data_IF_896753359330
#
_entry.id   IF_896753359330
#
_cell.length_a   1.000
_cell.length_b   1.000
_cell.length_c   1.000
_cell.angle_alpha   90.00
_cell.angle_beta   90.00
_cell.angle_gamma   90.00
#
_symmetry.space_group_name_H-M   'P 1'
#
loop_
_entity.id
_entity.type
_entity.pdbx_description
1 polymer ?
#
# COMPACT_ATOMS: atom_id res chain seq x y z
N UNK A 1 -12.17 17.88 18.94
CA UNK A 1 -12.39 18.62 18.06
C UNK A 1 -10.89 18.96 17.45
N UNK A 2 -9.80 18.61 18.01
CA UNK A 2 -8.51 18.57 17.63
C UNK A 2 -8.30 17.43 16.58
N UNK A 3 -9.25 16.69 15.74
CA UNK A 3 -8.65 15.39 14.95
C UNK A 3 -8.82 16.26 13.66
N UNK A 4 -9.81 16.69 13.40
CA UNK A 4 -10.56 17.10 11.86
C UNK A 4 -9.24 17.72 11.19
N UNK A 5 -8.17 18.94 11.89
CA UNK A 5 -7.36 19.75 11.04
C UNK A 5 -6.11 18.52 10.35
N UNK A 6 -6.09 17.36 11.00
CA UNK A 6 -4.94 16.61 10.51
C UNK A 6 -4.80 16.40 9.10
N UNK A 7 -6.21 15.82 8.48
CA UNK A 7 -6.09 15.59 6.91
C UNK A 7 -6.18 16.65 5.86
N UNK A 8 -6.27 18.00 6.39
CA UNK A 8 -5.97 18.98 5.61
C UNK A 8 -4.03 19.50 4.89
N UNK A 9 -3.47 18.90 6.39
CA UNK A 9 -2.22 19.49 6.28
C UNK A 9 -1.51 18.66 5.02
N UNK A 10 -1.66 17.20 5.33
CA UNK A 10 -1.07 15.87 4.08
C UNK A 10 -1.32 16.65 3.10
N UNK A 11 -2.15 17.50 2.21
CA UNK A 11 -2.11 17.57 1.05
C UNK A 11 -1.02 19.09 0.52
N UNK A 12 -0.54 19.41 1.52
CA UNK A 12 0.50 20.89 1.06
C UNK A 12 2.06 20.26 1.26
N UNK A 13 2.03 19.47 2.08
CA UNK A 13 3.47 18.88 2.37
C UNK A 13 4.58 17.79 0.73
N UNK A 14 3.56 17.11 -0.68
CA UNK A 14 3.65 17.09 -1.91
C UNK A 14 4.58 17.93 -2.26
N UNK A 15 4.60 19.21 -2.17
CA UNK A 15 4.87 19.94 -3.19
C UNK A 15 5.84 20.84 -2.95
N UNK A 16 6.72 20.67 -1.54
CA UNK A 16 7.69 21.35 -1.25
C UNK A 16 9.23 20.69 -0.38
N UNK A 17 9.72 19.85 -1.48
CA UNK A 17 10.81 18.99 -1.22
C UNK A 17 11.91 19.48 -1.54
N UNK A 18 12.49 20.13 -2.49
CA UNK A 18 13.93 20.20 -3.44
C UNK A 18 14.39 21.28 -3.01
N UNK A 19 15.20 20.97 -2.23
CA UNK A 19 16.10 21.37 -1.55
C UNK A 19 17.44 21.06 -1.52
N UNK A 20 18.58 21.10 -2.72
CA UNK A 20 19.82 20.84 -2.88
C UNK A 20 20.46 20.46 -1.48
N UNK A 21 21.21 19.24 -1.36
CA UNK A 21 22.16 19.07 -0.97
C UNK A 21 23.58 18.82 -1.64
N UNK A 22 24.53 19.60 -1.44
CA UNK A 22 25.94 19.91 -1.94
C UNK A 22 26.38 18.83 -1.94
N UNK A 23 27.29 18.33 -3.48
CA UNK A 23 27.92 17.44 -3.22
C UNK A 23 29.34 17.59 -2.50
N UNK A 24 29.70 16.32 -1.97
CA UNK A 24 31.29 16.54 -1.21
C UNK A 24 31.73 15.04 -2.06
N UNK A 25 32.55 15.56 -2.80
CA UNK A 25 33.61 14.52 -3.03
C UNK A 25 34.13 13.68 -2.41
N UNK A 26 34.03 12.00 -1.98
CA UNK A 26 35.42 11.32 -1.57
C UNK A 26 35.03 10.36 -2.21
N UNK A 27 36.14 9.91 -2.69
CA UNK A 27 37.31 9.00 -3.80
C UNK A 27 36.24 8.03 -3.47
N UNK A 28 36.40 6.84 -4.56
CA UNK A 28 35.96 5.47 -4.28
C UNK A 28 37.19 4.84 -4.46
N UNK A 29 37.53 3.95 -3.95
CA UNK A 29 38.21 2.55 -3.81
C UNK A 29 37.43 1.70 -3.50
N UNK A 30 37.51 0.80 -4.66
CA UNK A 30 36.29 -0.54 -4.88
C UNK A 30 37.55 -1.53 -4.33
N UNK A 31 37.15 -2.55 -3.93
CA UNK A 31 37.45 -3.86 -4.27
C UNK A 31 36.81 -4.65 -4.74
N UNK A 32 37.24 -5.78 -5.19
CA UNK A 32 36.51 -6.87 -6.06
C UNK A 32 36.26 -8.08 -5.41
N UNK A 33 35.24 -9.12 -5.48
CA UNK A 33 35.50 -10.40 -5.71
C UNK A 33 35.26 -11.18 -4.91
N UNK A 34 33.95 -12.19 -4.71
CA UNK A 34 33.99 -13.35 -4.06
C UNK A 34 33.54 -13.11 -2.63
N UNK A 35 32.13 -13.87 -2.94
CA UNK A 35 31.82 -14.26 -1.22
C UNK A 35 32.38 -15.47 -1.26
N UNK A 36 32.58 -16.08 0.17
CA UNK A 36 32.51 -17.57 0.39
C UNK A 36 31.51 -17.67 1.45
N UNK A 37 30.53 -18.62 0.78
CA UNK A 37 29.38 -19.41 1.52
C UNK A 37 30.31 -20.14 3.09
N UNK A 38 29.73 -19.73 4.38
CA UNK A 38 30.22 -20.38 5.58
C UNK A 38 28.93 -21.30 5.88
N UNK A 39 28.96 -22.64 6.00
CA UNK A 39 28.46 -23.46 6.58
C UNK A 39 28.74 -23.53 8.52
N UNK A 40 27.76 -23.39 8.92
CA UNK A 40 27.60 -23.20 10.65
C UNK A 40 27.92 -25.11 10.85
N UNK A 41 28.97 -25.39 11.68
CA UNK A 41 28.76 -26.75 12.22
C UNK A 41 28.14 -27.25 13.43
N UNK A 42 27.28 -28.04 13.32
CA UNK A 42 26.62 -28.97 14.67
C UNK A 42 27.81 -29.72 15.49
N UNK A 43 28.03 -29.83 16.92
CA UNK A 43 28.18 -30.50 17.73
C UNK A 43 27.72 -31.46 17.61
N UNK A 44 27.81 -32.77 16.99
CA UNK A 44 27.12 -33.90 17.17
C UNK A 44 28.59 -34.79 18.15
N UNK A 45 27.96 -35.27 18.87
CA UNK A 45 28.56 -36.37 20.29
C UNK A 45 28.65 -37.53 19.51
N UNK A 46 30.19 -38.04 19.49
CA UNK A 46 30.27 -39.70 18.85
C UNK A 46 31.29 -39.91 19.31
N UNK A 47 31.46 -41.39 19.91
CA UNK A 47 32.39 -42.32 21.14
C UNK A 47 33.04 -42.92 20.36
N UNK A 48 34.32 -43.10 20.62
CA UNK A 48 35.08 -44.42 20.42
C UNK A 48 35.73 -45.00 19.31
N UNK A 49 36.99 -45.12 19.37
CA UNK A 49 37.46 -46.75 19.17
C UNK A 49 38.86 -46.35 18.39
N UNK A 50 39.84 -46.95 18.71
CA UNK A 50 41.07 -47.83 17.67
C UNK A 50 41.91 -47.15 16.82
N UNK A 51 43.23 -47.10 17.23
CA UNK A 51 44.04 -47.25 16.15
C UNK A 51 45.50 -46.84 16.21
N UNK A 52 46.20 -48.48 16.15
CA UNK A 52 47.68 -48.40 16.33
C UNK A 52 48.38 -48.17 15.38
N UNK A 53 49.85 -48.09 16.30
CA UNK A 53 50.96 -47.85 15.67
C UNK A 53 51.58 -46.74 16.22
N UNK A 54 53.25 -46.77 16.55
CA UNK A 54 54.48 -48.06 17.07
C UNK A 54 55.65 -47.18 16.81
N UNK A 55 56.35 -48.02 17.53
CA UNK A 55 58.01 -47.22 17.86
C UNK A 55 57.74 -46.28 18.66
N UNK A 56 58.94 -46.35 19.39
CA UNK A 56 59.97 -46.61 20.07
C UNK A 56 60.59 -46.27 21.47
N UNK A 57 60.66 -47.36 21.90
CA UNK A 57 61.67 -47.29 23.49
C UNK A 57 62.54 -47.68 23.50
N UNK A 58 63.77 -47.31 24.14
CA UNK A 58 65.02 -47.72 24.31
C UNK A 58 65.00 -47.82 25.85
N UNK A 59 65.28 -49.22 26.58
CA UNK A 59 65.43 -49.46 27.91
C UNK A 59 67.29 -49.31 27.72
N UNK A 60 67.87 -49.09 28.59
CA UNK A 60 69.42 -49.03 29.29
C UNK A 60 69.18 -49.80 30.35
N UNK A 61 69.72 -50.70 30.70
CA UNK A 61 69.91 -51.69 32.21
C UNK A 61 71.22 -50.98 32.86
N UNK A 62 70.72 -50.55 34.19
CA UNK A 62 72.22 -50.72 35.25
C UNK A 62 71.28 -51.20 36.71
N UNK A 63 71.86 -51.81 37.17
CA UNK A 63 71.74 -52.42 38.46
C UNK A 63 73.12 -51.88 39.24
N UNK A 64 72.99 -50.98 40.27
CA UNK A 64 73.53 -51.07 41.26
C UNK A 64 73.53 -50.07 42.92
N UNK A 65 73.21 -50.68 43.80
CA UNK A 65 72.94 -50.59 45.08
C UNK A 65 71.93 -49.52 46.01
N UNK A 66 71.05 -49.96 47.33
CA UNK A 66 70.99 -48.84 47.94
C UNK A 66 71.91 -48.16 49.07
N UNK A 67 71.39 -47.09 49.15
CA UNK A 67 72.42 -46.26 49.96
C UNK A 67 71.09 -44.98 50.63
N UNK A 68 70.51 -45.35 51.71
CA UNK A 68 69.94 -44.20 52.10
C UNK A 68 68.44 -44.44 52.98
N UNK A 69 68.19 -44.36 54.01
CA UNK A 69 67.16 -44.61 54.80
C UNK A 69 66.04 -43.79 54.69
N UNK A 70 65.02 -44.44 54.80
CA UNK A 70 63.46 -43.65 54.33
C UNK A 70 63.65 -42.25 55.52
N UNK A 71 63.58 -41.17 54.43
CA UNK A 71 63.27 -39.67 55.36
C UNK A 71 61.65 -39.56 55.66
N UNK A 72 61.23 -39.48 56.59
CA UNK A 72 60.17 -39.52 56.96
C UNK A 72 59.45 -38.72 56.29
N UNK A 73 57.65 -38.85 56.16
CA UNK A 73 57.28 -38.16 55.11
C UNK A 73 57.02 -36.79 55.56
N UNK A 74 57.45 -35.43 54.84
CA UNK A 74 57.63 -34.27 55.29
C UNK A 74 55.72 -33.84 54.99
N UNK A 75 55.05 -33.05 56.20
CA UNK A 75 53.83 -33.00 56.12
C UNK A 75 53.44 -32.03 55.05
N UNK A 76 52.76 -31.94 53.94
CA UNK A 76 52.05 -31.53 52.92
C UNK A 76 51.51 -30.02 53.49
N UNK A 77 52.47 -29.22 53.25
CA UNK A 77 51.67 -27.88 53.48
C UNK A 77 50.50 -27.21 52.68
N UNK A 78 49.89 -27.06 52.73
CA UNK A 78 48.48 -27.05 52.35
C UNK A 78 48.51 -25.45 51.42
N UNK A 79 48.31 -25.49 50.35
CA UNK A 79 48.39 -24.45 49.43
C UNK A 79 47.98 -23.14 50.28
N UNK A 80 48.95 -21.62 50.74
CA UNK A 80 47.86 -20.65 51.30
C UNK A 80 46.64 -20.16 50.35
N UNK A 81 45.58 -19.45 50.79
CA UNK A 81 44.97 -19.24 50.14
C UNK A 81 45.15 -17.68 49.66
N UNK A 82 45.56 -17.36 48.20
CA UNK A 82 45.87 -16.38 47.76
C UNK A 82 44.82 -15.56 47.58
N UNK A 83 44.27 -14.17 48.37
CA UNK A 83 43.19 -13.88 47.68
C UNK A 83 43.33 -12.90 46.72
N UNK A 84 42.07 -13.27 45.83
CA UNK A 84 42.24 -12.41 44.39
C UNK A 84 42.76 -11.65 43.97
N UNK A 85 43.64 -11.16 43.12
CA UNK A 85 43.66 -9.81 43.08
C UNK A 85 42.74 -9.03 42.27
N UNK A 86 41.49 -8.33 42.66
CA UNK A 86 40.88 -7.53 42.32
C UNK A 86 41.46 -6.58 41.36
N UNK A 87 41.58 -6.55 39.63
CA UNK A 87 42.22 -6.16 38.81
C UNK A 87 41.28 -4.24 39.17
N UNK A 88 41.75 -3.17 39.03
CA UNK A 88 41.08 -1.73 39.03
C UNK A 88 40.53 -1.87 38.36
N UNK A 89 38.68 -0.78 38.10
CA UNK A 89 38.20 -0.97 37.58
C UNK A 89 39.14 -0.02 36.16
N UNK A 90 38.61 -0.64 34.98
CA UNK A 90 39.37 0.01 34.11
C UNK A 90 38.84 1.72 34.59
N UNK A 91 40.62 2.17 34.41
CA UNK A 91 40.51 3.79 34.25
C UNK A 91 39.91 4.51 32.75
N UNK A 92 38.96 4.99 33.38
CA UNK A 92 38.36 5.63 31.42
C UNK A 92 36.23 5.03 31.77
N UNK A 93 35.50 5.74 32.80
CA UNK A 93 34.54 6.45 32.56
C UNK A 93 34.18 7.12 33.60
N UNK A 94 34.68 8.30 33.33
CA UNK A 94 34.53 9.82 34.35
C UNK A 94 33.61 10.61 33.43
N UNK A 95 32.48 10.26 32.57
CA UNK A 95 31.47 10.83 31.95
C UNK A 95 30.94 10.33 30.41
N UNK A 96 30.96 8.92 30.22
CA UNK A 96 30.06 8.47 29.74
C UNK A 96 28.48 8.08 30.83
N UNK A 97 27.83 8.18 30.04
CA UNK A 97 26.25 7.13 30.60
C UNK A 97 26.42 6.08 30.51
N UNK A 98 26.00 5.35 31.67
CA UNK A 98 25.92 3.65 31.30
C UNK A 98 25.22 3.13 30.05
N UNK A 99 25.43 2.48 29.23
CA UNK A 99 24.62 2.43 28.06
C UNK A 99 23.37 2.01 28.51
N UNK A 100 22.87 1.34 29.71
CA UNK A 100 21.34 0.88 30.08
C UNK A 100 20.89 2.46 30.97
N UNK A 101 21.72 3.33 31.17
CA UNK A 101 21.09 4.44 31.82
C UNK A 101 20.77 5.00 30.33
N UNK A 102 21.46 5.23 29.29
CA UNK A 102 21.16 5.85 28.07
C UNK A 102 19.61 5.34 27.41
N UNK A 103 19.93 4.13 27.27
CA UNK A 103 18.69 3.16 27.26
C UNK A 103 17.54 3.65 27.28
N UNK A 104 17.97 3.28 29.30
CA UNK A 104 16.55 3.83 29.87
C UNK A 104 16.16 5.53 29.35
N UNK A 105 17.08 5.89 29.65
CA UNK A 105 16.64 8.13 29.28
C UNK A 105 15.77 8.13 27.69
N UNK A 106 16.43 6.93 27.01
CA UNK A 106 16.28 6.94 25.46
C UNK A 106 14.63 6.60 25.32
N UNK A 107 14.57 5.33 26.06
CA UNK A 107 13.22 4.92 26.16
C UNK A 107 11.71 5.83 27.01
N UNK A 108 12.66 6.62 28.16
CA UNK A 108 11.32 7.44 28.64
C UNK A 108 11.52 8.80 27.78
N UNK A 109 12.42 8.97 26.66
CA UNK A 109 12.00 10.44 25.91
C UNK A 109 11.61 9.68 24.88
N UNK A 110 11.40 8.50 24.55
CA UNK A 110 10.57 7.90 23.06
C UNK A 110 11.96 8.25 22.30
N UNK A 111 13.13 8.05 22.29
CA UNK A 111 14.03 8.17 21.33
C UNK A 111 14.08 6.81 20.86
N UNK A 112 14.50 6.86 19.19
CA UNK A 112 15.27 5.87 18.39
C UNK A 112 16.67 5.18 19.79
N UNK A 113 16.49 4.00 19.34
CA UNK A 113 17.49 3.70 20.10
C UNK A 113 18.41 2.49 18.98
N UNK A 114 19.38 2.94 18.40
CA UNK A 114 20.22 1.92 17.77
C UNK A 114 21.84 1.44 18.14
N UNK A 115 22.26 0.03 17.93
CA UNK A 115 23.25 -0.70 18.22
C UNK A 115 24.54 -0.21 17.16
N UNK A 116 25.73 -0.78 17.90
CA UNK A 116 26.57 -0.53 16.58
C UNK A 116 26.49 -2.41 15.81
N UNK A 117 26.64 -2.85 14.93
CA UNK A 117 26.93 -3.79 13.93
C UNK A 117 27.65 -3.81 13.00
N UNK A 118 28.47 -5.48 12.56
CA UNK A 118 29.38 -5.63 11.56
C UNK A 118 28.75 -5.83 10.43
N UNK A 119 27.56 -6.20 10.10
CA UNK A 119 27.32 -6.28 8.90
C UNK A 119 26.57 -5.13 7.78
N UNK A 120 26.78 -5.32 6.84
CA UNK A 120 26.40 -4.27 5.72
C UNK A 120 24.80 -3.55 5.73
N UNK A 121 23.70 -4.40 6.52
CA UNK A 121 22.61 -3.56 6.71
C UNK A 121 22.54 -2.61 7.90
N UNK A 122 22.67 -1.68 7.09
CA UNK A 122 22.85 -0.53 8.23
C UNK A 122 21.42 -0.41 9.48
N UNK A 123 20.41 -0.73 8.31
CA UNK A 123 18.97 -0.88 9.34
C UNK A 123 18.80 -1.81 10.22
N UNK A 124 19.93 -2.85 10.22
CA UNK A 124 19.66 -3.95 11.59
C UNK A 124 20.73 -3.27 12.89
N UNK A 125 21.21 -2.28 12.75
CA UNK A 125 21.61 -1.35 14.05
C UNK A 125 20.57 -0.58 14.89
N UNK A 126 19.12 -0.97 14.21
CA UNK A 126 17.75 0.11 15.05
C UNK A 126 17.35 -1.40 15.95
N UNK A 127 17.26 -0.71 17.37
CA UNK A 127 16.94 -1.87 18.58
C UNK A 127 15.37 -1.39 18.62
N UNK A 128 15.56 0.29 19.14
CA UNK A 128 13.64 0.63 19.60
C UNK A 128 13.75 1.57 18.38
N UNK A 129 12.21 1.58 17.70
CA UNK A 129 11.76 2.77 17.15
C UNK A 129 10.22 2.73 17.71
N UNK A 130 10.15 4.00 18.66
CA UNK A 130 8.81 4.59 19.09
C UNK A 130 8.15 4.49 18.10
N UNK A 131 8.54 4.83 16.60
CA UNK A 131 7.32 5.41 15.68
C UNK A 131 6.42 4.10 14.71
N UNK A 132 7.38 3.08 15.29
CA UNK A 132 6.66 1.83 14.75
C UNK A 132 5.96 1.19 15.87
N UNK A 133 5.35 1.20 17.45
CA UNK A 133 4.38 1.83 18.08
C UNK A 133 3.11 2.39 17.56
N UNK A 134 3.66 3.37 17.59
CA UNK A 134 2.45 4.55 16.77
C UNK A 134 2.01 4.47 15.44
N UNK A 135 2.64 3.73 14.39
CA UNK A 135 2.21 2.51 12.95
C UNK A 135 1.10 1.63 13.26
N UNK A 136 1.81 0.85 14.78
CA UNK A 136 1.21 -0.38 14.46
C UNK A 136 -0.53 0.25 15.54
N UNK A 137 -0.40 1.00 16.64
CA UNK A 137 -1.31 1.37 17.14
C UNK A 137 -2.55 1.91 16.15
N UNK A 138 -2.28 3.03 14.74
CA UNK A 138 -3.14 3.35 13.95
C UNK A 138 -3.12 2.10 12.47
N UNK A 139 -2.19 1.54 12.80
CA UNK A 139 -2.35 0.22 11.65
C UNK A 139 -3.78 -0.51 12.14
N UNK A 140 -3.57 -1.36 13.55
CA UNK A 140 -4.61 -2.23 14.00
C UNK A 140 -5.65 -1.54 14.53
N UNK A 141 -5.55 -0.30 14.98
CA UNK A 141 -6.98 0.08 15.56
C UNK A 141 -7.65 1.69 14.54
N UNK A 142 -7.15 2.20 15.06
CA UNK A 142 -7.39 3.93 13.51
C UNK A 142 -7.83 2.93 12.56
N UNK A 143 -6.71 2.90 11.47
CA UNK A 143 -7.44 2.09 10.02
C UNK A 143 -8.37 1.49 10.09
N UNK A 144 -8.08 0.55 10.75
CA UNK A 144 -9.66 -0.41 11.15
C UNK A 144 -10.95 0.01 11.21
N UNK A 145 -10.88 0.81 12.08
CA UNK A 145 -12.02 1.81 12.44
C UNK A 145 -12.56 2.83 11.45
N UNK A 146 -11.60 3.28 10.92
CA UNK A 146 -11.53 4.57 9.94
C UNK A 146 -12.46 3.49 8.39
N UNK A 147 -11.60 2.41 8.11
CA UNK A 147 -12.17 1.45 7.39
C UNK A 147 -14.12 1.03 7.11
N UNK A 148 -13.83 0.74 8.73
CA UNK A 148 -14.90 -0.01 9.33
C UNK A 148 -16.67 1.32 9.32
N UNK A 149 -16.17 2.43 9.63
CA UNK A 149 -16.94 3.80 9.27
C UNK A 149 -17.30 3.82 7.88
N UNK A 150 -15.95 3.80 7.50
CA UNK A 150 -16.18 4.49 5.40
C UNK A 150 -16.89 3.60 4.64
N UNK A 151 -17.01 2.41 4.97
CA UNK A 151 -17.23 1.12 4.36
C UNK A 151 -18.36 0.90 4.51
N UNK A 152 -18.91 0.78 5.68
CA UNK A 152 -20.08 -0.18 6.33
C UNK A 152 -21.14 1.64 6.47
N UNK A 153 -20.61 2.71 6.70
CA UNK A 153 -21.20 3.78 6.89
C UNK A 153 -21.74 4.50 5.70
N UNK A 154 -20.67 3.71 4.34
CA UNK A 154 -21.58 4.24 3.02
C UNK A 154 -22.46 3.02 2.67
N UNK A 155 -22.64 1.98 3.60
CA UNK A 155 -23.45 1.11 2.81
C UNK A 155 -24.46 1.27 3.34
N UNK A 156 -24.27 1.67 5.14
CA UNK A 156 -25.73 2.49 5.43
C UNK A 156 -26.33 3.29 4.60
N UNK A 157 -25.45 4.14 4.38
CA UNK A 157 -25.99 5.01 3.59
C UNK A 157 -26.73 5.01 2.52
N UNK A 158 -25.83 4.17 1.99
CA UNK A 158 -26.80 3.70 0.24
C UNK A 158 -27.93 3.12 0.77
N UNK A 159 -27.89 1.95 1.43
CA UNK A 159 -29.03 1.33 1.98
C UNK A 159 -30.24 2.15 3.01
N UNK A 160 -30.20 2.97 3.19
CA UNK A 160 -31.43 3.74 3.73
C UNK A 160 -31.65 5.19 2.50
N UNK A 161 -30.53 5.75 1.83
CA UNK A 161 -31.01 5.93 0.87
C UNK A 161 -31.87 5.33 -0.58
N UNK A 162 -31.57 4.00 -0.72
CA UNK A 162 -32.86 3.19 -1.33
C UNK A 162 -33.76 3.31 -0.84
N UNK A 163 -33.72 3.12 0.33
CA UNK A 163 -35.42 2.53 1.24
C UNK A 163 -36.03 3.93 1.11
N UNK A 164 -35.59 4.86 1.59
CA UNK A 164 -36.13 5.96 1.67
C UNK A 164 -36.61 6.82 -0.08
N UNK A 165 -35.91 6.44 -1.42
CA UNK A 165 -36.10 6.96 -2.57
C UNK A 165 -36.47 5.95 -3.39
N UNK A 166 -36.05 4.81 -3.03
CA UNK A 166 -36.21 3.86 -4.08
C UNK A 166 -34.72 3.82 -5.31
N UNK A 167 -35.31 2.84 -6.60
CA UNK A 167 -34.46 3.32 -8.01
C UNK A 167 -34.76 4.40 -8.88
N UNK A 168 -34.13 5.76 -8.59
CA UNK A 168 -34.45 6.59 -9.52
C UNK A 168 -35.14 6.29 -10.99
N UNK A 169 -36.49 6.41 -11.16
CA UNK A 169 -37.29 5.83 -12.87
C UNK A 169 -37.08 7.09 -13.62
N UNK A 170 -37.41 6.52 -14.84
CA UNK A 170 -37.61 7.35 -15.99
C UNK A 170 -38.70 8.00 -15.57
N UNK A 171 -39.09 8.98 -16.24
CA UNK A 171 -40.17 9.92 -16.00
C UNK A 171 -40.79 9.95 -16.96
N UNK A 172 -40.75 9.58 -18.30
CA UNK A 172 -41.16 9.45 -19.71
C UNK A 172 -41.44 8.03 -20.20
N UNK A 173 -40.64 6.93 -19.25
CA UNK A 173 -40.07 5.96 -19.31
C UNK A 173 -39.32 5.93 -20.79
N UNK A 174 -39.06 4.78 -21.21
CA UNK A 174 -37.97 3.92 -22.41
C UNK A 174 -38.44 4.71 -24.27
N UNK A 175 -37.67 5.15 -24.55
CA UNK A 175 -37.76 5.88 -26.06
C UNK A 175 -37.85 4.55 -27.41
N UNK A 176 -37.19 3.48 -26.85
CA UNK A 176 -36.75 2.30 -27.64
C UNK A 176 -36.15 2.31 -28.58
N UNK A 177 -35.30 3.70 -29.14
CA UNK A 177 -34.45 4.02 -29.80
C UNK A 177 -33.13 4.88 -28.79
N UNK A 178 -32.02 4.41 -29.13
CA UNK A 178 -30.71 4.56 -28.40
C UNK A 178 -29.29 5.22 -29.22
N UNK A 179 -28.90 6.35 -28.47
CA UNK A 179 -28.07 6.90 -28.60
C UNK A 179 -26.50 6.46 -28.47
N UNK A 180 -24.95 6.64 -28.63
CA UNK A 180 -24.04 6.13 -28.02
C UNK A 180 -23.11 7.09 -27.73
N UNK A 181 -23.02 6.40 -26.25
CA UNK A 181 -22.28 7.46 -25.23
C UNK A 181 -20.78 7.38 -25.26
N UNK A 182 -20.62 6.11 -25.30
CA UNK A 182 -19.01 5.12 -24.79
C UNK A 182 -18.85 4.45 -25.77
N UNK A 183 -17.96 4.90 -26.38
CA UNK A 183 -17.08 3.70 -27.58
C UNK A 183 -15.87 2.80 -27.18
N UNK A 184 -15.92 1.84 -27.80
CA UNK A 184 -15.63 0.41 -26.81
C UNK A 184 -14.25 0.70 -26.48
N UNK A 185 -13.06 1.34 -26.96
CA UNK A 185 -12.00 2.07 -26.04
C UNK A 185 -12.03 2.16 -24.51
N UNK A 186 -12.77 3.28 -24.45
CA UNK A 186 -13.47 4.07 -23.29
C UNK A 186 -14.16 2.95 -22.61
N UNK A 187 -15.17 1.64 -22.85
CA UNK A 187 -15.53 0.81 -22.02
C UNK A 187 -14.74 -0.49 -21.55
N UNK A 188 -13.81 -0.83 -22.65
CA UNK A 188 -12.47 -1.64 -22.16
C UNK A 188 -11.56 -1.26 -21.07
N UNK A 189 -11.44 0.42 -21.17
CA UNK A 189 -10.50 0.83 -20.50
C UNK A 189 -11.35 0.94 -19.32
N UNK A 190 -12.81 0.96 -19.22
CA UNK A 190 -13.64 1.24 -17.61
C UNK A 190 -13.38 -0.60 -17.10
N UNK A 191 -13.86 -1.29 -17.80
CA UNK A 191 -14.12 -2.40 -17.39
C UNK A 191 -12.68 -3.21 -16.49
N UNK A 192 -11.87 -3.30 -17.45
CA UNK A 192 -9.75 -3.67 -17.21
C UNK A 192 -9.80 -2.55 -15.90
N UNK A 193 -10.19 -1.20 -15.50
CA UNK A 193 -9.78 -0.62 -14.20
C UNK A 193 -11.10 -1.11 -12.97
N UNK A 194 -11.87 -1.19 -13.42
CA UNK A 194 -12.82 -1.33 -12.28
C UNK A 194 -12.62 -2.99 -11.90
N UNK A 195 -12.40 -3.63 -12.46
CA UNK A 195 -12.00 -5.45 -12.34
C UNK A 195 -10.97 -4.93 -11.82
N UNK A 196 -9.89 -4.33 -11.78
CA UNK A 196 -8.59 -4.00 -10.97
C UNK A 196 -8.69 -4.00 -9.60
N UNK A 197 -9.65 -2.37 -9.57
CA UNK A 197 -10.14 -2.12 -8.28
C UNK A 197 -10.70 -2.91 -7.32
N UNK A 198 -11.50 -3.45 -8.11
CA UNK A 198 -12.38 -4.67 -7.26
C UNK A 198 -11.56 -5.69 -6.40
N UNK A 199 -10.24 -5.99 -7.30
CA UNK A 199 -9.83 -7.05 -6.74
C UNK A 199 -8.68 -6.34 -5.59
N UNK A 200 -8.12 -5.18 -6.01
CA UNK A 200 -7.45 -4.32 -5.38
C UNK A 200 -7.99 -4.02 -3.56
N UNK A 201 -9.14 -3.64 -4.31
CA UNK A 201 -9.99 -3.27 -2.78
C UNK A 201 -10.03 -4.49 -2.03
N UNK A 202 -10.51 -5.50 -2.43
CA UNK A 202 -10.78 -6.66 -1.44
C UNK A 202 -9.81 -7.28 -1.02
N UNK A 203 -8.69 -7.33 -1.76
CA UNK A 203 -7.40 -7.71 -1.41
C UNK A 203 -6.55 -6.88 -0.24
N UNK A 204 -6.87 -5.41 -0.29
CA UNK A 204 -6.76 -4.41 0.57
C UNK A 204 -7.51 -4.86 2.04
N UNK A 205 -8.87 -4.69 1.58
CA UNK A 205 -9.83 -4.79 2.61
C UNK A 205 -9.34 -6.29 3.56
N UNK A 206 -8.79 -7.49 2.92
CA UNK A 206 -8.66 -8.54 3.55
C UNK A 206 -7.61 -8.49 4.52
N UNK A 207 -6.35 -7.46 4.37
CA UNK A 207 -5.59 -7.05 4.99
C UNK A 207 -6.01 -6.71 6.18
N UNK A 208 -6.96 -5.74 6.30
CA UNK A 208 -7.38 -4.67 7.34
C UNK A 208 -8.21 -5.79 8.21
N UNK A 209 -9.45 -6.71 7.63
CA UNK A 209 -10.17 -7.19 8.22
C UNK A 209 -10.25 -8.91 8.23
N UNK A 210 -9.75 -9.34 7.28
CA UNK A 210 -9.77 -10.78 7.25
C UNK A 210 -9.39 -11.57 7.95
N UNK A 211 -8.34 -11.17 9.29
CA UNK A 211 -8.41 -12.01 10.73
C UNK A 211 -9.58 -12.24 11.50
N UNK A 212 -10.35 -10.53 11.48
CA UNK A 212 -11.62 -11.27 12.39
C UNK A 212 -12.73 -11.42 11.17
N UNK A 213 -12.77 -11.46 10.22
CA UNK A 213 -14.04 -12.00 9.42
C UNK A 213 -14.05 -13.38 8.48
N UNK A 214 -12.69 -14.02 7.59
CA UNK A 214 -12.56 -14.26 6.98
C UNK A 214 -12.09 -15.39 7.77
N UNK A 215 -10.74 -15.35 8.61
CA UNK A 215 -10.17 -16.46 9.62
C UNK A 215 -11.08 -17.42 10.12
N UNK A 216 -11.98 -16.99 10.86
CA UNK A 216 -12.60 -17.92 11.59
C UNK A 216 -13.85 -18.30 10.75
N UNK A 217 -13.94 -17.86 9.43
CA UNK A 217 -14.97 -18.64 8.60
C UNK A 217 -14.26 -19.92 7.71
N UNK A 218 -13.22 -19.62 7.03
CA UNK A 218 -12.70 -20.74 6.01
C UNK A 218 -11.26 -21.28 6.48
N UNK A 219 -11.26 -21.04 8.01
CA UNK A 219 -9.89 -21.62 9.01
C UNK A 219 -8.21 -21.16 8.25
N UNK A 220 -7.10 -21.33 9.10
CA UNK A 220 -6.11 -20.74 8.72
C UNK A 220 -5.63 -21.21 7.36
N UNK A 221 -5.61 -22.46 6.97
CA UNK A 221 -5.65 -22.91 5.50
C UNK A 221 -5.97 -22.04 4.18
N UNK A 222 -7.49 -22.17 4.46
CA UNK A 222 -8.14 -21.38 3.41
C UNK A 222 -7.89 -19.45 3.51
N UNK A 223 -7.65 -18.89 4.77
CA UNK A 223 -7.26 -17.76 4.94
C UNK A 223 -6.06 -17.43 4.07
N UNK A 224 -4.69 -18.34 4.52
CA UNK A 224 -3.49 -18.38 3.78
C UNK A 224 -3.20 -18.54 2.44
N UNK A 225 -4.67 -19.44 2.10
CA UNK A 225 -4.50 -19.07 0.46
C UNK A 225 -5.13 -18.17 -0.16
N UNK A 226 -6.16 -17.36 0.16
CA UNK A 226 -7.04 -16.72 0.00
C UNK A 226 -5.97 -15.46 -0.13
N UNK A 227 -5.22 -15.20 1.29
CA UNK A 227 -4.24 -13.95 0.83
C UNK A 227 -2.94 -13.97 0.72
N UNK A 228 -2.46 -15.09 0.09
CA UNK A 228 -1.42 -14.90 -0.17
C UNK A 228 -1.35 -14.82 -2.35
N UNK A 229 -2.73 -15.09 -2.65
CA UNK A 229 -3.32 -15.17 -3.61
C UNK A 229 -3.78 -13.74 -4.20
N UNK A 230 -4.26 -13.32 -2.76
CA UNK A 230 -4.93 -11.28 -3.32
C UNK A 230 -3.65 -10.82 -2.86
N UNK A 231 -2.52 -11.48 -2.00
CA UNK A 231 -1.09 -10.33 -2.41
C UNK A 231 -0.52 -10.59 -3.81
N UNK A 232 -0.41 -11.73 -4.33
CA UNK A 232 0.00 -11.48 -5.35
C UNK A 232 -0.95 -10.69 -6.77
N UNK A 233 -1.94 -11.12 -6.68
CA UNK A 233 -3.25 -10.10 -7.42
C UNK A 233 -2.96 -8.45 -7.00
N UNK A 234 -2.87 -8.39 -5.69
CA UNK A 234 -2.83 -6.99 -5.81
C UNK A 234 -1.39 -5.89 -6.49
N UNK A 235 -0.25 -7.09 -6.28
CA UNK A 235 1.20 -6.46 -6.22
C UNK A 235 1.12 -6.52 -8.03
N UNK A 236 0.32 -6.99 -8.88
CA UNK A 236 0.18 -7.53 -10.39
C UNK A 236 -0.34 -6.66 -10.94
N UNK A 237 -1.82 -6.13 -10.36
CA UNK A 237 -2.69 -5.85 -10.48
C UNK A 237 -3.15 -4.23 -10.95
N UNK A 238 -1.79 -3.76 -9.70
CA UNK A 238 -1.63 -2.32 -9.54
C UNK A 238 -1.00 -1.64 -10.71
N UNK A 239 -0.10 -2.41 -11.86
CA UNK A 239 0.12 -1.91 -13.13
C UNK A 239 -0.77 -1.92 -13.55
N UNK A 240 -1.56 -2.34 -14.42
CA UNK A 240 -2.74 -2.34 -15.53
C UNK A 240 -3.56 -1.25 -14.89
N UNK A 241 -3.67 -1.36 -13.55
CA UNK A 241 -4.73 -0.38 -13.15
C UNK A 241 -4.52 1.41 -13.26
N UNK A 242 -2.57 1.08 -12.75
CA UNK A 242 -2.27 2.88 -12.94
C UNK A 242 -2.18 3.24 -14.34
N UNK A 243 -1.83 1.70 -15.48
CA UNK A 243 -1.94 2.27 -16.98
C UNK A 243 -3.07 2.81 -17.04
N UNK A 244 -4.53 1.99 -16.41
CA UNK A 244 -5.53 2.60 -16.76
C UNK A 244 -6.17 3.86 -16.43
N UNK A 245 -5.92 4.34 -15.49
CA UNK A 245 -6.27 5.63 -15.15
C UNK A 245 -5.50 6.88 -15.58
N UNK A 246 -3.98 6.36 -16.32
CA UNK A 246 -3.58 7.51 -17.44
C UNK A 246 -4.35 7.47 -18.68
N UNK A 247 -4.96 6.40 -19.24
CA UNK A 247 -5.49 6.49 -19.90
C UNK A 247 -7.01 6.66 -19.82
N UNK A 248 -7.62 6.76 -19.05
CA UNK A 248 -9.15 7.39 -18.28
C UNK A 248 -8.67 8.94 -18.62
N UNK A 249 -7.57 9.29 -17.56
CA UNK A 249 -7.26 10.88 -17.71
C UNK A 249 -6.91 11.03 -19.48
N UNK A 250 -6.54 10.68 -20.42
CA UNK A 250 -6.44 11.08 -21.48
C UNK A 250 -7.50 10.83 -22.12
N UNK A 251 -8.34 10.06 -22.16
CA UNK A 251 -9.98 9.91 -22.83
C UNK A 251 -10.89 11.19 -22.29
N UNK A 252 -11.01 11.30 -20.92
CA UNK A 252 -12.26 11.91 -20.50
C UNK A 252 -11.85 13.12 -19.80
N UNK A 253 -10.42 13.87 -19.73
CA UNK A 253 -10.28 15.09 -19.25
C UNK A 253 -10.94 15.86 -19.62
N UNK A 254 -10.89 16.27 -20.95
CA UNK A 254 -12.02 17.61 -21.57
C UNK A 254 -13.30 17.23 -21.32
N UNK A 255 -13.96 16.53 -21.02
CA UNK A 255 -15.47 16.38 -20.82
C UNK A 255 -15.93 16.47 -19.00
N UNK A 256 -14.21 16.30 -18.23
CA UNK A 256 -14.89 15.94 -16.63
C UNK A 256 -14.11 17.64 -15.94
N UNK A 257 -13.65 18.45 -16.77
CA UNK A 257 -13.53 20.43 -16.46
C UNK A 257 -14.56 20.86 -16.00
N UNK A 258 -14.38 20.69 -14.31
CA UNK A 258 -15.75 21.41 -14.01
C UNK A 258 -15.51 23.18 -14.03
N UNK A 259 -16.94 23.50 -14.42
CA UNK A 259 -17.57 24.45 -14.99
C UNK A 259 -18.93 25.03 -13.97
N UNK A 260 -19.63 26.26 -14.65
CA UNK A 260 -20.41 27.23 -13.37
C UNK A 260 -21.73 26.10 -13.54
N UNK A 261 -21.69 25.29 -15.00
CA UNK A 261 -23.26 24.55 -14.67
C UNK A 261 -22.63 23.48 -13.92
N UNK A 262 -22.05 22.65 -13.85
CA UNK A 262 -21.49 21.79 -12.54
C UNK A 262 -22.12 22.49 -10.88
N UNK A 263 -22.15 23.79 -10.60
CA UNK A 263 -22.47 24.40 -9.65
C UNK A 263 -23.56 24.31 -9.62
N UNK A 264 -24.58 25.24 -10.43
CA UNK A 264 -25.88 25.08 -10.66
C UNK A 264 -26.41 23.31 -10.48
N UNK A 265 -25.97 22.47 -10.92
CA UNK A 265 -26.41 21.21 -10.83
C UNK A 265 -26.20 20.44 -9.41
N UNK A 266 -25.03 21.34 -9.03
CA UNK A 266 -25.56 21.12 -7.04
C UNK A 266 -25.87 21.76 -6.37
N UNK A 267 -25.87 22.70 -6.85
CA UNK A 267 -26.97 24.08 -6.22
C UNK A 267 -29.10 23.39 -6.03
N UNK A 268 -29.04 22.81 -7.41
CA UNK A 268 -30.11 21.93 -7.78
C UNK A 268 -30.13 20.88 -6.93
N UNK A 269 -29.68 19.97 -6.21
CA UNK A 269 -29.57 18.80 -5.47
C UNK A 269 -29.61 17.50 -6.51
N UNK A 270 -28.74 17.92 -7.83
CA UNK A 270 -27.99 17.17 -8.41
C UNK A 270 -28.98 16.49 -8.64
N UNK A 271 -30.20 16.62 -8.87
CA UNK A 271 -31.40 15.74 -9.72
C UNK A 271 -32.07 14.15 -9.33
N UNK A 272 -31.53 14.46 -7.96
CA UNK A 272 -31.43 13.51 -6.76
C UNK A 272 -32.69 13.55 -5.57
N UNK A 273 -32.30 15.07 -5.14
CA UNK A 273 -33.45 15.57 -4.17
C UNK A 273 -34.57 16.56 -5.22
N UNK A 274 -35.48 16.54 -5.29
CA UNK A 274 -36.98 17.03 -6.34
C UNK A 274 -37.60 16.68 -7.15
N UNK A 275 -37.98 16.88 -7.79
CA UNK A 275 -38.53 16.56 -9.20
C UNK A 275 -37.58 17.23 -10.33
N UNK A 276 -36.92 17.84 -9.91
CA UNK A 276 -35.95 18.65 -11.25
C UNK A 276 -35.08 17.90 -11.90
N UNK A 277 -34.79 18.24 -13.19
CA UNK A 277 -33.67 17.40 -13.89
C UNK A 277 -32.35 18.55 -14.34
N UNK A 278 -31.64 19.12 -13.21
CA UNK A 278 -30.81 20.24 -13.40
C UNK A 278 -29.85 20.09 -15.48
N UNK A 279 -29.81 20.71 -15.96
CA UNK A 279 -29.09 20.76 -17.49
C UNK A 279 -28.00 19.95 -17.27
N UNK A 280 -27.41 18.69 -18.05
CA UNK A 280 -25.79 18.74 -17.67
C UNK A 280 -25.33 18.16 -19.25
N UNK A 281 -23.99 18.45 -19.50
CA UNK A 281 -23.01 18.28 -20.12
C UNK A 281 -23.19 16.60 -20.63
N UNK A 282 -22.34 15.62 -21.45
CA UNK A 282 -22.09 14.32 -21.62
C UNK A 282 -21.60 14.14 -20.45
N UNK A 283 -21.01 14.78 -19.23
CA UNK A 283 -20.97 14.52 -17.81
C UNK A 283 -21.65 14.84 -16.86
N UNK A 284 -22.19 15.30 -15.61
CA UNK A 284 -22.72 15.92 -15.16
C UNK A 284 -21.89 15.94 -13.36
N UNK A 285 -21.85 16.64 -12.99
CA UNK A 285 -20.68 17.34 -11.85
C UNK A 285 -20.97 16.19 -10.48
N UNK A 286 -21.82 15.35 -10.33
CA UNK A 286 -21.23 13.92 -9.42
C UNK A 286 -20.62 12.80 -10.33
N UNK A 287 -20.76 12.72 -12.08
CA UNK A 287 -19.98 11.58 -12.47
C UNK A 287 -18.10 12.36 -12.94
N UNK A 288 -18.52 13.66 -12.95
CA UNK A 288 -17.14 14.59 -12.49
C UNK A 288 -16.24 14.57 -11.57
N UNK A 289 -17.15 14.18 -10.18
CA UNK A 289 -16.60 14.90 -9.13
C UNK A 289 -15.92 13.02 -9.18
N UNK A 290 -16.49 11.90 -9.29
CA UNK A 290 -16.53 10.30 -9.03
C UNK A 290 -14.78 10.53 -10.51
N UNK A 291 -14.84 10.94 -11.66
CA UNK A 291 -13.85 10.96 -12.16
C UNK A 291 -12.69 11.66 -11.53
N UNK A 292 -12.72 12.80 -10.74
CA UNK A 292 -10.98 13.15 -10.05
C UNK A 292 -11.28 12.55 -9.45
N UNK A 293 -11.99 11.88 -7.99
CA UNK A 293 -11.37 10.95 -7.22
C UNK A 293 -10.80 9.99 -7.82
N UNK A 294 -11.14 8.99 -8.96
CA UNK A 294 -10.41 7.82 -9.11
C UNK A 294 -9.54 8.50 -9.80
N UNK A 295 -8.83 9.41 -10.64
CA UNK A 295 -7.68 9.74 -11.19
C UNK A 295 -6.81 10.42 -9.77
N UNK A 296 -7.14 11.30 -9.10
CA UNK A 296 -6.43 11.86 -8.15
C UNK A 296 -6.13 11.18 -6.83
N UNK A 297 -7.21 10.29 -6.28
CA UNK A 297 -7.33 9.79 -5.49
C UNK A 297 -6.48 8.42 -5.52
N UNK A 298 -6.82 7.85 -6.66
CA UNK A 298 -6.13 6.44 -7.11
C UNK A 298 -5.34 6.32 -7.80
N UNK A 299 -4.67 7.73 -8.04
CA UNK A 299 -3.36 8.08 -8.72
C UNK A 299 -2.31 8.68 -7.25
N UNK A 300 -2.84 8.95 -6.05
CA UNK A 300 -1.98 8.96 -4.96
C UNK A 300 -1.92 7.20 -4.23
N UNK A 301 -2.99 6.42 -4.13
CA UNK A 301 -3.11 5.14 -3.93
C UNK A 301 -1.98 4.67 -4.60
N UNK A 302 -1.84 4.64 -5.79
CA UNK A 302 -0.71 3.98 -7.04
C UNK A 302 0.30 4.59 -6.13
N UNK A 303 0.79 5.66 -6.44
CA UNK A 303 2.11 6.26 -6.36
C UNK A 303 2.64 5.65 -4.91
N UNK A 304 1.34 5.70 -3.70
CA UNK A 304 1.86 5.28 -1.83
C UNK A 304 2.25 3.42 -2.28
N UNK A 305 1.15 3.17 -3.14
CA UNK A 305 1.84 1.42 -3.43
C UNK A 305 2.88 0.96 -4.16
N UNK A 306 3.18 1.79 -5.03
CA UNK A 306 4.57 1.74 -5.63
C UNK A 306 5.75 2.23 -4.57
N UNK A 307 5.62 2.27 -3.70
CA UNK A 307 6.64 2.53 -2.79
C UNK A 307 6.72 1.63 -1.75
N UNK A 308 5.69 0.74 -1.24
CA UNK A 308 5.06 -0.65 -0.93
C UNK A 308 5.89 -1.22 -1.63
N UNK A 309 5.24 -1.91 -3.18
CA UNK A 309 5.74 -2.55 -3.56
C UNK A 309 7.16 -2.82 -3.53
N UNK A 310 8.01 -2.07 -3.86
CA UNK A 310 9.49 -1.54 -3.57
C UNK A 310 9.74 -0.92 -2.41
N UNK A 311 10.15 -1.88 -1.38
CA UNK A 311 10.31 -1.40 -0.22
C UNK A 311 11.77 -0.75 -0.24
N UNK A 312 12.14 0.28 0.91
CA UNK A 312 13.72 1.14 0.40
C UNK A 312 13.96 1.34 -0.54
N UNK A 313 13.22 1.62 -1.72
CA UNK A 313 14.42 2.07 -3.06
C UNK A 313 14.44 3.83 -2.68
N UNK A 314 13.38 4.25 -2.45
CA UNK A 314 13.32 5.45 -2.39
C UNK A 314 13.00 6.19 -1.33
N UNK A 315 12.69 5.24 -0.21
CA UNK A 315 12.45 5.75 1.33
C UNK A 315 12.97 4.92 2.42
N UNK A 316 13.25 5.30 3.46
CA UNK A 316 13.41 5.01 4.54
C UNK A 316 12.35 3.81 5.23
N UNK A 317 12.59 3.64 6.90
CA UNK A 317 11.36 2.80 7.15
C UNK A 317 10.18 3.86 8.13
N UNK A 318 10.41 5.09 8.10
CA UNK A 318 9.15 6.05 8.33
C UNK A 318 8.75 5.98 7.42
N UNK A 319 9.66 6.42 6.36
CA UNK A 319 8.61 6.84 4.69
C UNK A 319 7.70 5.33 4.16
N UNK A 320 8.34 4.06 5.04
CA UNK A 320 7.53 2.89 4.48
C UNK A 320 5.68 2.84 5.36
N UNK A 321 6.24 3.70 6.74
CA UNK A 321 5.44 3.57 7.55
C UNK A 321 4.33 4.38 7.18
N UNK A 322 4.82 5.95 6.72
CA UNK A 322 3.92 6.58 6.16
C UNK A 322 3.32 6.47 4.92
N UNK A 323 3.87 5.62 3.98
CA UNK A 323 3.23 5.43 2.80
C UNK A 323 2.15 4.22 3.06
N UNK A 324 2.53 3.46 3.74
CA UNK A 324 0.69 2.29 4.39
C UNK A 324 0.66 3.11 5.17
N UNK A 325 0.13 4.13 5.61
CA UNK A 325 -0.18 5.00 6.54
C UNK A 325 -1.51 5.65 5.46
N UNK A 326 -0.73 6.20 4.28
CA UNK A 326 -1.64 7.36 3.93
C UNK A 326 -2.34 5.86 2.63
N UNK A 327 -1.72 4.94 2.12
CA UNK A 327 -2.29 3.95 1.21
C UNK A 327 -3.29 3.57 1.45
N UNK A 328 -3.43 2.87 2.95
CA UNK A 328 -4.43 2.45 3.72
C UNK A 328 -5.51 3.26 3.65
N UNK A 329 -5.62 4.24 4.01
CA UNK A 329 -6.50 5.59 4.48
C UNK A 329 -7.38 6.01 2.87
N UNK A 330 -6.52 6.27 1.89
CA UNK A 330 -7.07 6.93 0.56
C UNK A 330 -7.83 5.43 0.30
N UNK A 331 -7.55 4.45 0.38
CA UNK A 331 -7.88 3.11 -0.56
C UNK A 331 -9.03 2.67 0.10
N UNK A 332 -9.50 2.99 1.74
CA UNK A 332 -10.82 2.47 2.03
C UNK A 332 -11.63 3.90 1.76
N UNK A 333 -11.02 5.18 2.20
CA UNK A 333 -12.34 6.23 1.12
C UNK A 333 -12.21 6.05 -0.06
N UNK A 334 -11.89 5.68 -0.71
CA UNK A 334 -11.87 4.97 -2.64
C UNK A 334 -13.03 3.98 -2.58
N UNK A 335 -12.64 3.08 -1.83
CA UNK A 335 -13.66 2.01 -2.13
C UNK A 335 -15.29 2.50 -1.45
N UNK A 336 -15.19 3.18 -0.28
CA UNK A 336 -16.57 4.07 0.09
C UNK A 336 -17.35 4.77 -1.41
N UNK A 337 -15.91 5.33 -1.89
CA UNK A 337 -16.48 6.41 -3.07
C UNK A 337 -17.22 5.36 -4.38
N UNK A 338 -16.43 4.44 -4.42
CA UNK A 338 -16.78 3.33 -5.35
C UNK A 338 -17.66 3.02 -5.39
N UNK A 339 -18.35 2.55 -4.43
CA UNK A 339 -19.66 1.67 -4.17
C UNK A 339 -20.80 2.64 -4.39
N UNK A 340 -20.68 3.97 -3.78
CA UNK A 340 -21.41 5.19 -4.75
C UNK A 340 -21.85 5.35 -5.46
N UNK A 341 -20.60 4.93 -6.47
CA UNK A 341 -20.27 5.03 -8.07
C UNK A 341 -21.38 3.84 -8.61
N UNK A 342 -20.66 2.94 -7.97
CA UNK A 342 -21.47 1.53 -8.72
C UNK A 342 -23.33 1.42 -8.17
N UNK A 343 -23.05 1.70 -7.30
CA UNK A 343 -24.82 1.79 -6.71
C UNK A 343 -25.49 2.70 -7.58
N UNK A 344 -25.16 3.98 -8.06
CA UNK A 344 -25.78 4.86 -8.96
C UNK A 344 -25.54 4.44 -10.56
N UNK A 345 -24.29 3.57 -10.79
CA UNK A 345 -24.80 3.27 -11.97
C UNK A 345 -25.01 1.98 -12.21
N UNK A 346 -25.72 0.94 -11.38
CA UNK A 346 -25.96 -0.43 -11.37
C UNK A 346 -27.66 -0.37 -10.83
N UNK A 347 -27.69 -0.70 -9.61
CA UNK A 347 -28.80 -0.35 -8.91
C UNK A 347 -29.71 0.66 -8.92
N UNK A 348 -29.06 2.06 -8.40
CA UNK A 348 -29.61 3.02 -7.92
C UNK A 348 -30.30 3.97 -9.41
N UNK A 349 -29.82 3.77 -10.57
CA UNK A 349 -30.92 4.81 -11.79
C UNK A 349 -30.94 3.66 -12.78
N UNK A 350 -32.21 3.62 -12.92
CA UNK A 350 -32.64 3.08 -14.14
C UNK A 350 -32.11 3.36 -15.93
N UNK A 351 -31.34 2.48 -16.54
CA UNK A 351 -30.73 2.43 -17.82
C UNK A 351 -29.29 3.05 -17.79
N UNK A 352 -28.87 3.31 -16.59
CA UNK A 352 -27.64 3.83 -16.38
C UNK A 352 -26.32 2.19 -16.87
N UNK A 353 -26.45 1.37 -16.72
CA UNK A 353 -25.93 0.03 -16.47
C UNK A 353 -25.48 0.35 -17.78
N UNK A 354 -26.31 0.12 -19.26
CA UNK A 354 -26.16 0.26 -20.16
C UNK A 354 -25.55 1.13 -20.80
N UNK A 355 -25.03 2.50 -20.04
CA UNK A 355 -23.75 3.31 -20.97
C UNK A 355 -22.79 2.08 -20.70
N UNK A 356 -21.83 2.02 -19.88
CA UNK A 356 -20.86 0.95 -19.78
C UNK A 356 -21.12 0.19 -20.55
N UNK A 357 -21.99 -1.10 -20.25
CA UNK A 357 -22.85 -2.52 -20.42
C UNK A 357 -22.54 -2.78 -21.94
N UNK A 358 -23.03 -1.47 -22.67
CA UNK A 358 -23.04 -1.44 -24.57
C UNK A 358 -22.99 -0.41 -25.06
N UNK A 359 -22.80 0.78 -24.33
CA UNK A 359 -22.33 1.48 -24.68
C UNK A 359 -23.09 2.41 -25.61
N UNK A 360 -24.37 2.15 -25.31
CA UNK A 360 -25.84 3.01 -25.85
C UNK A 360 -26.60 3.19 -24.48
N UNK A 361 -27.39 4.08 -24.50
CA UNK A 361 -28.15 4.72 -23.64
C UNK A 361 -29.80 4.89 -24.52
N UNK A 362 -30.73 4.40 -23.82
CA UNK A 362 -31.91 5.10 -24.12
C UNK A 362 -32.07 6.61 -24.64
N UNK A 363 -32.63 7.18 -25.54
CA UNK A 363 -32.76 8.43 -25.94
C UNK A 363 -33.21 9.44 -24.79
N UNK A 364 -34.77 9.00 -24.36
CA UNK A 364 -35.29 9.69 -22.89
C UNK A 364 -34.04 9.87 -21.52
N UNK A 365 -33.45 8.56 -21.70
CA UNK A 365 -32.52 8.79 -20.63
C UNK A 365 -31.48 9.62 -20.76
N UNK A 366 -30.83 9.84 -21.93
CA UNK A 366 -30.00 10.93 -22.26
C UNK A 366 -30.57 12.39 -22.25
N UNK A 367 -31.59 12.10 -22.51
CA UNK A 367 -32.73 13.78 -22.31
C UNK A 367 -32.55 13.92 -21.28
N UNK A 368 -33.36 13.27 -20.58
CA UNK A 368 -33.76 13.28 -19.28
C UNK A 368 -32.13 13.54 -17.78
N UNK A 369 -31.33 13.10 -18.13
CA UNK A 369 -30.35 13.03 -17.52
C UNK A 369 -29.07 14.04 -17.77
N UNK A 370 -28.95 14.17 -19.16
CA UNK A 370 -27.84 14.83 -19.52
C UNK A 370 -28.41 15.92 -21.41
N UNK A 371 -29.14 16.52 -21.30
CA UNK A 371 -30.10 17.25 -21.99
C UNK A 371 -29.43 18.03 -22.80
N UNK A 372 -27.97 19.05 -22.60
CA UNK A 372 -26.82 19.91 -23.31
C UNK A 372 -25.98 18.75 -24.13
N UNK A 373 -25.94 17.55 -23.89
CA UNK A 373 -25.48 16.70 -24.61
C UNK A 373 -26.22 15.87 -25.69
N UNK A 374 -27.31 15.60 -25.66
CA UNK A 374 -28.47 15.63 -26.67
C UNK A 374 -29.00 16.32 -27.39
N UNK A 375 -28.93 17.84 -27.21
CA UNK A 375 -28.59 18.77 -28.27
C UNK A 375 -27.59 18.74 -29.08
N UNK A 376 -26.43 18.59 -28.47
CA UNK A 376 -25.21 18.76 -28.84
C UNK A 376 -25.00 17.52 -30.32
N UNK A 377 -25.18 16.23 -29.72
CA UNK A 377 -25.06 15.48 -30.73
C UNK A 377 -26.52 15.16 -31.83
N UNK A 378 -27.66 15.57 -31.66
CA UNK A 378 -28.31 15.93 -32.79
C UNK A 378 -27.84 17.07 -33.49
N UNK A 379 -27.24 18.17 -33.37
CA UNK A 379 -26.61 19.21 -33.97
C UNK A 379 -25.75 18.65 -34.98
N UNK A 380 -24.90 17.59 -34.36
CA UNK A 380 -23.60 17.33 -35.10
C UNK A 380 -24.46 16.08 -36.27
N UNK A 381 -25.45 16.11 -35.97
CA UNK A 381 -26.25 14.37 -36.69
C UNK A 381 -26.86 15.14 -38.13
N UNK A 382 -27.17 16.41 -37.51
CA UNK A 382 -27.78 17.04 -38.57
C UNK A 382 -26.85 17.82 -39.72
N UNK A 383 -26.02 18.26 -38.63
CA UNK A 383 -24.70 19.01 -40.20
C UNK A 383 -24.15 18.00 -40.53
N UNK A 384 -23.87 16.45 -40.45
CA UNK A 384 -23.56 15.00 -40.97
C UNK A 384 -24.32 14.69 -42.14
N UNK A 385 -25.40 14.88 -41.83
CA UNK A 385 -27.07 14.73 -42.77
C UNK A 385 -26.94 16.11 -44.25
N UNK A 386 -26.84 17.44 -43.86
CA UNK A 386 -27.27 18.11 -43.86
C UNK A 386 -25.75 18.33 -45.02
N UNK A 387 -24.65 17.73 -45.09
CA UNK A 387 -23.46 17.71 -45.61
C UNK A 387 -23.69 17.00 -46.89
N UNK A 388 -23.81 16.74 -48.11
CA UNK A 388 -24.37 16.23 -49.16
C UNK A 388 -22.80 15.61 -49.52
N UNK A 389 -23.16 14.12 -50.00
CA UNK A 389 -21.69 13.00 -50.35
C UNK A 389 -20.94 13.72 -51.31
N UNK A 390 -19.69 14.42 -50.67
CA UNK A 390 -19.09 14.89 -52.13
C UNK A 390 -18.94 14.29 -53.49
N UNK A 391 -20.34 14.09 -54.11
CA UNK A 391 -19.71 13.61 -55.59
C UNK A 391 -19.07 14.86 -56.29
N UNK A 392 -17.81 14.11 -55.79
CA UNK A 392 -16.93 14.25 -57.73
C UNK A 392 -17.35 14.09 -58.55
N UNK A 393 -17.69 15.08 -59.50
CA UNK A 393 -18.85 15.60 -60.81
C UNK A 393 -17.59 14.41 -61.08
N UNK A 394 -18.85 13.53 -62.24
CA UNK A 394 -18.16 12.83 -63.31
C UNK A 394 -17.61 13.33 -64.43
N UNK A 395 -16.29 14.18 -64.39
CA UNK A 395 -15.84 14.64 -65.59
C UNK A 395 -15.01 15.86 -65.22
N UNK A 396 -13.73 15.51 -64.41
CA UNK A 396 -12.79 16.42 -63.79
C UNK A 396 -11.44 15.83 -64.15
N UNK A 397 -11.32 15.43 -65.37
CA UNK A 397 -9.78 14.61 -65.76
C UNK A 397 -9.14 13.69 -65.53
#
# INVERSE_FOLDING_TARGET
MRFLAGAALALSLAAGGASAQTANQSSSVAPSGGAPEVQAPVPEVGSGRGGVGGGQVPNTTEPSRPTGTPAAPQASVAPTPVSPIVAPPPLGDFGQQDAAEMELRAALRGERISGRISIPNATAANLIQPEGREWRAFHNRTLTWVAAIAVLGMLGALGLFFLIRGRIRLGEGLAGFTLVRFHIVERVNHWMVASCFIILGLSGLNLTFGRYLLLPLIGPEGFTAVSQAGKIAHNFLAFPFTAGLVVMLLLWVRDNIPNKLDLAWIKAGGGFIGRGHPKAERFNAGQKMVFWITVLGGGLVAASGYVLIFPFAVTDIEGQQWAHMVHGVLSVLMVAAMLAHIYIGSLGMEGAFDAMGTGRVDYNWAKEHHALWVEQELAKAREVAGTPPGIKAAGAD
#
